data_IF_094219267489
#
_entry.id   IF_094219267489
#
_cell.length_a   1.000
_cell.length_b   1.000
_cell.length_c   1.000
_cell.angle_alpha   90.00
_cell.angle_beta   90.00
_cell.angle_gamma   90.00
#
_symmetry.space_group_name_H-M   'P 1'
#
loop_
_entity.id
_entity.type
_entity.pdbx_description
1 polymer ?
#
# COMPACT_ATOMS: atom_id res chain seq x y z
N UNK A 1 8.03 -12.88 3.45
CA UNK A 1 7.03 -12.84 2.52
C UNK A 1 5.94 -13.83 3.52
N UNK A 2 4.93 -13.36 3.87
CA UNK A 2 4.12 -13.61 4.79
C UNK A 2 2.26 -14.35 3.98
N UNK A 3 1.90 -15.15 3.64
CA UNK A 3 0.80 -15.20 2.46
C UNK A 3 0.01 -17.01 3.58
N UNK A 4 -0.89 -15.89 3.56
CA UNK A 4 -2.36 -16.01 4.58
C UNK A 4 -3.47 -16.66 3.48
N UNK A 5 -3.90 -17.85 3.11
CA UNK A 5 -4.42 -18.33 2.14
C UNK A 5 -6.08 -18.57 3.16
N UNK A 6 -6.99 -18.34 1.79
CA UNK A 6 -8.72 -18.68 2.30
C UNK A 6 -9.17 -19.89 1.95
N UNK A 7 -9.26 -20.38 2.97
CA UNK A 7 -9.87 -22.20 2.36
C UNK A 7 -11.73 -21.82 2.52
N UNK A 8 -11.85 -22.24 0.94
CA UNK A 8 -13.62 -22.10 1.23
C UNK A 8 -13.88 -20.59 1.33
N UNK A 9 -15.22 -19.95 1.46
CA UNK A 9 -15.95 -19.09 1.48
C UNK A 9 -15.73 -18.77 3.30
N UNK A 10 -14.68 -18.60 3.75
CA UNK A 10 -14.83 -18.10 5.08
C UNK A 10 -15.48 -16.56 5.06
N UNK A 11 -16.82 -16.40 5.82
CA UNK A 11 -17.18 -15.38 6.14
C UNK A 11 -17.08 -15.17 7.42
N UNK A 12 -15.44 -14.43 7.01
CA UNK A 12 -15.23 -13.64 8.39
C UNK A 12 -14.83 -11.77 8.17
N UNK A 13 -16.32 -10.95 7.47
CA UNK A 13 -16.71 -10.01 8.06
C UNK A 13 -18.40 -9.96 8.40
N UNK A 14 -18.80 -11.06 8.94
CA UNK A 14 -20.30 -11.22 9.57
C UNK A 14 -19.94 -10.48 11.32
N UNK A 15 -19.87 -9.12 11.31
CA UNK A 15 -19.85 -8.98 12.68
C UNK A 15 -21.38 -9.06 13.34
N UNK A 16 -21.88 -9.98 13.84
CA UNK A 16 -22.67 -10.01 14.71
C UNK A 16 -24.08 -10.26 14.70
N UNK A 17 -24.51 -9.31 13.25
CA UNK A 17 -25.86 -9.17 12.82
C UNK A 17 -26.61 -9.56 12.14
N UNK A 18 -26.97 -10.32 12.10
CA UNK A 18 -28.16 -11.13 11.47
C UNK A 18 -28.43 -12.57 10.78
N UNK A 19 -28.29 -13.34 12.16
CA UNK A 19 -28.95 -14.67 11.51
C UNK A 19 -30.67 -14.46 11.62
N UNK A 20 -30.89 -13.97 10.79
CA UNK A 20 -32.11 -15.10 9.98
C UNK A 20 -32.65 -14.88 8.72
N UNK A 21 -32.13 -14.61 7.05
CA UNK A 21 -32.44 -14.31 6.29
C UNK A 21 -32.00 -14.92 4.96
N UNK A 22 -31.76 -16.45 5.37
CA UNK A 22 -31.45 -17.07 3.97
C UNK A 22 -31.57 -18.54 3.89
N UNK A 23 -33.32 -18.55 3.65
CA UNK A 23 -33.89 -19.66 3.27
C UNK A 23 -34.67 -19.40 1.59
N UNK A 24 -33.69 -20.22 0.91
CA UNK A 24 -33.91 -20.30 -0.55
C UNK A 24 -33.44 -19.90 -1.75
N UNK A 25 -32.17 -19.95 -1.72
CA UNK A 25 -31.55 -20.13 -3.40
C UNK A 25 -30.65 -21.70 -3.21
N UNK A 26 -30.78 -21.44 -4.48
CA UNK A 26 -30.58 -22.83 -5.61
C UNK A 26 -29.49 -23.60 -4.54
N UNK A 27 -29.05 -24.74 -4.39
CA UNK A 27 -27.95 -25.53 -4.20
C UNK A 27 -27.72 -26.44 -5.74
N UNK A 28 -27.17 -25.31 -6.92
CA UNK A 28 -26.86 -26.11 -7.66
C UNK A 28 -25.73 -25.46 -8.17
N UNK A 29 -24.43 -25.16 -7.51
CA UNK A 29 -23.42 -25.26 -7.90
C UNK A 29 -22.25 -26.39 -7.78
N UNK A 30 -21.51 -26.76 -8.79
CA UNK A 30 -20.55 -27.50 -8.90
C UNK A 30 -19.83 -28.12 -7.35
N UNK A 31 -20.00 -28.67 -6.02
CA UNK A 31 -19.40 -28.50 -4.81
C UNK A 31 -18.05 -29.60 -5.14
N UNK A 32 -16.88 -29.13 -5.76
CA UNK A 32 -15.59 -29.71 -5.75
C UNK A 32 -14.79 -28.68 -6.23
N UNK A 33 -14.45 -28.15 -5.37
CA UNK A 33 -13.42 -26.45 -5.61
C UNK A 33 -12.25 -27.00 -4.25
N UNK A 34 -11.55 -27.38 -4.56
CA UNK A 34 -10.10 -28.34 -3.27
C UNK A 34 -10.01 -27.13 -2.68
N UNK A 35 -9.53 -27.86 -1.12
CA UNK A 35 -8.88 -27.16 -0.22
C UNK A 35 -7.56 -26.37 -0.70
N UNK A 36 -7.93 -25.35 -0.73
CA UNK A 36 -7.24 -23.88 -1.53
C UNK A 36 -5.71 -24.14 -0.39
N UNK A 37 -5.86 -24.38 0.34
CA UNK A 37 -4.58 -24.70 1.61
C UNK A 37 -3.64 -25.79 0.81
N UNK A 38 -4.52 -26.97 1.19
CA UNK A 38 -3.72 -27.79 -0.12
C UNK A 38 -2.87 -27.52 -1.13
N UNK A 39 -3.55 -27.17 -2.34
CA UNK A 39 -3.12 -26.41 -3.45
C UNK A 39 -2.33 -25.25 -3.22
N UNK A 40 -1.91 -24.33 -2.55
CA UNK A 40 -1.29 -23.23 -2.18
C UNK A 40 0.17 -23.88 -1.54
N UNK A 41 -0.28 -24.74 -0.53
CA UNK A 41 1.01 -25.80 -0.36
C UNK A 41 1.77 -26.53 -0.99
N UNK A 42 1.18 -27.49 -2.22
CA UNK A 42 1.81 -28.15 -3.21
C UNK A 42 2.67 -27.38 -4.18
N UNK A 43 1.95 -26.39 -4.23
CA UNK A 43 2.32 -24.93 -5.37
C UNK A 43 3.57 -24.26 -4.78
N UNK A 44 3.79 -23.95 -3.38
CA UNK A 44 4.67 -23.80 -3.00
C UNK A 44 5.63 -24.29 -2.87
N UNK A 45 5.08 -25.51 -2.23
CA UNK A 45 6.35 -26.46 -1.83
C UNK A 45 7.60 -26.78 -3.21
N UNK A 46 6.67 -26.95 -4.48
CA UNK A 46 7.66 -27.41 -5.39
C UNK A 46 8.12 -25.75 -6.26
N UNK A 47 7.79 -24.66 -5.87
CA UNK A 47 8.07 -23.46 -6.92
C UNK A 47 9.49 -23.07 -5.68
N UNK A 48 9.32 -23.16 -4.37
CA UNK A 48 10.88 -22.96 -4.03
C UNK A 48 11.93 -23.58 -4.05
N UNK A 49 11.62 -25.27 -4.31
CA UNK A 49 12.94 -26.07 -4.33
C UNK A 49 13.60 -25.29 -5.71
N UNK A 50 12.89 -24.96 -7.02
CA UNK A 50 13.54 -24.44 -8.35
C UNK A 50 14.56 -22.64 -7.98
N UNK A 51 13.58 -21.96 -6.62
CA UNK A 51 14.36 -20.76 -6.52
C UNK A 51 15.13 -20.68 -5.10
N UNK A 52 15.67 -21.84 -4.47
CA UNK A 52 16.53 -21.99 -3.17
C UNK A 52 15.70 -21.18 -2.33
N UNK A 53 14.42 -21.29 -2.12
CA UNK A 53 13.80 -20.43 -1.26
C UNK A 53 13.29 -21.52 0.08
N UNK A 54 12.85 -21.01 0.96
CA UNK A 54 12.15 -22.27 1.95
C UNK A 54 10.59 -21.72 2.29
N UNK A 55 9.51 -22.65 2.36
CA UNK A 55 8.66 -22.90 2.93
C UNK A 55 8.12 -23.17 4.15
N UNK A 56 8.10 -22.36 5.24
CA UNK A 56 7.37 -22.79 6.45
C UNK A 56 5.83 -23.01 6.95
N UNK A 57 5.23 -24.06 6.93
CA UNK A 57 3.77 -23.96 7.21
C UNK A 57 3.67 -23.65 8.57
N UNK A 58 3.35 -22.20 8.86
CA UNK A 58 2.80 -21.63 10.37
C UNK A 58 1.96 -22.58 11.10
N UNK A 59 2.27 -23.19 12.61
CA UNK A 59 1.09 -23.35 13.51
C UNK A 59 0.27 -22.14 14.07
N UNK A 60 -0.97 -22.43 14.46
CA UNK A 60 -1.97 -21.22 14.74
C UNK A 60 -1.48 -20.30 15.40
N UNK A 61 -0.79 -20.11 16.29
CA UNK A 61 0.35 -19.67 17.32
C UNK A 61 0.97 -18.83 16.66
N UNK A 62 1.84 -19.44 15.60
CA UNK A 62 2.64 -18.85 14.81
C UNK A 62 2.34 -17.58 13.61
N UNK A 63 1.15 -18.07 13.18
CA UNK A 63 0.13 -17.39 12.67
C UNK A 63 -0.71 -15.82 13.00
N UNK A 64 -1.04 -16.20 14.60
CA UNK A 64 -0.97 -15.17 15.03
C UNK A 64 -0.63 -14.15 15.22
N UNK A 65 1.08 -14.63 15.74
CA UNK A 65 1.63 -13.55 16.03
C UNK A 65 2.65 -13.09 14.89
N UNK A 66 2.69 -13.60 13.69
CA UNK A 66 2.77 -13.07 12.13
C UNK A 66 1.95 -11.83 12.17
N UNK A 67 0.88 -12.01 12.09
CA UNK A 67 0.01 -11.02 11.92
C UNK A 67 -0.01 -9.72 12.49
N UNK A 68 0.00 -9.80 14.11
CA UNK A 68 0.44 -8.50 15.45
C UNK A 68 1.87 -8.50 14.92
N UNK A 69 2.59 -9.15 14.14
CA UNK A 69 4.33 -8.65 13.58
C UNK A 69 3.69 -7.69 12.69
N UNK A 70 2.98 -8.19 11.62
CA UNK A 70 3.08 -7.50 10.80
C UNK A 70 1.88 -5.76 10.71
N UNK A 71 0.89 -6.15 11.78
CA UNK A 71 0.44 -4.88 11.99
C UNK A 71 1.09 -4.06 12.54
N UNK A 72 2.18 -4.65 13.72
CA UNK A 72 2.84 -3.35 14.60
C UNK A 72 4.36 -2.96 13.64
N UNK A 73 4.46 -3.52 12.77
CA UNK A 73 5.52 -2.97 11.55
C UNK A 73 5.10 -1.86 11.08
N UNK A 74 3.88 -1.69 10.78
CA UNK A 74 3.33 -0.58 10.01
C UNK A 74 3.96 0.66 10.76
N UNK A 75 3.97 0.86 12.33
CA UNK A 75 4.40 1.69 12.99
C UNK A 75 5.91 2.14 13.13
N UNK A 76 6.53 0.74 13.09
CA UNK A 76 7.75 0.64 13.57
C UNK A 76 8.81 2.06 13.32
N UNK A 77 8.84 2.61 12.04
CA UNK A 77 10.03 3.35 11.15
C UNK A 77 9.08 4.78 11.92
N UNK A 78 8.03 5.07 12.28
CA UNK A 78 7.44 5.91 12.68
C UNK A 78 7.93 5.97 14.28
N UNK A 79 7.98 4.59 15.21
CA UNK A 79 8.77 5.13 16.66
C UNK A 79 10.04 5.19 16.46
N UNK A 80 10.36 4.87 15.99
CA UNK A 80 12.33 4.56 15.56
C UNK A 80 13.00 5.99 15.40
N UNK A 81 12.13 6.87 14.13
CA UNK A 81 12.24 8.00 14.26
C UNK A 81 11.93 9.11 15.07
N UNK A 82 10.73 8.79 16.13
CA UNK A 82 10.52 9.29 16.99
C UNK A 82 11.59 9.46 18.26
N UNK A 83 12.33 8.34 18.58
CA UNK A 83 13.10 7.94 19.18
C UNK A 83 14.40 8.55 19.13
N UNK A 84 15.21 8.76 17.96
CA UNK A 84 16.09 9.23 17.70
C UNK A 84 16.30 10.45 16.38
N UNK A 85 15.20 11.44 17.17
CA UNK A 85 15.30 12.68 15.83
C UNK A 85 16.27 13.58 15.83
N UNK A 86 17.32 13.51 17.03
CA UNK A 86 18.53 14.02 16.96
C UNK A 86 19.40 13.48 15.58
N UNK A 87 19.09 11.95 15.10
CA UNK A 87 19.88 11.42 14.56
C UNK A 87 19.83 11.69 12.84
N UNK A 88 18.94 11.98 12.54
CA UNK A 88 17.63 11.74 10.98
C UNK A 88 17.56 13.38 11.14
N UNK A 89 17.05 13.09 9.70
CA UNK A 89 16.12 14.35 8.75
C UNK A 89 14.09 13.74 9.06
N UNK A 90 13.81 14.26 8.07
CA UNK A 90 12.36 13.63 8.55
C UNK A 90 12.13 12.40 7.72
N UNK A 91 10.96 11.78 8.38
CA UNK A 91 10.20 10.53 7.62
C UNK A 91 9.83 10.50 6.80
N UNK A 92 9.69 10.60 5.53
CA UNK A 92 8.60 10.30 4.36
C UNK A 92 8.26 8.72 3.98
N UNK A 93 7.01 8.80 4.32
CA UNK A 93 5.87 7.45 4.03
C UNK A 93 5.42 7.57 2.90
N UNK A 94 5.24 6.89 2.00
CA UNK A 94 4.28 6.44 0.53
C UNK A 94 3.91 5.38 0.43
N UNK A 95 2.53 5.76 -0.26
CA UNK A 95 1.06 4.60 -0.57
C UNK A 95 1.05 5.01 -1.48
N UNK A 96 1.63 3.35 -2.00
CA UNK A 96 2.11 3.30 -4.01
C UNK A 96 1.41 2.10 -4.37
N UNK A 97 0.88 1.83 -5.21
CA UNK A 97 0.22 1.13 -6.16
C UNK A 97 1.29 0.46 -7.55
N UNK A 98 1.95 -0.40 -7.83
CA UNK A 98 2.78 -0.47 -9.08
C UNK A 98 1.95 -1.22 -9.96
N UNK A 99 2.43 -1.04 -11.33
CA UNK A 99 1.47 -1.45 -12.29
C UNK A 99 1.39 -2.81 -12.31
N UNK A 100 0.28 -3.76 -12.55
CA UNK A 100 -0.01 -5.50 -12.64
C UNK A 100 0.68 -6.29 -13.31
N UNK A 101 1.55 -5.57 -14.27
CA UNK A 101 2.56 -6.01 -14.81
C UNK A 101 4.26 -5.89 -14.25
N UNK A 102 4.79 -5.11 -13.46
CA UNK A 102 5.56 -4.63 -12.76
C UNK A 102 6.24 -5.98 -11.82
N UNK A 103 7.87 -6.28 -12.46
CA UNK A 103 8.54 -7.21 -12.40
C UNK A 103 9.53 -6.62 -11.39
N UNK A 104 9.86 -5.25 -11.55
CA UNK A 104 10.76 -4.53 -10.60
C UNK A 104 10.48 -3.65 -9.37
N UNK A 105 9.37 -5.01 -8.44
CA UNK A 105 8.83 -4.46 -7.63
C UNK A 105 9.69 -3.75 -6.09
N UNK A 106 11.21 -4.94 -6.58
CA UNK A 106 12.18 -4.14 -5.36
C UNK A 106 12.58 -3.11 -5.93
N UNK A 107 12.70 -2.08 -5.42
CA UNK A 107 12.81 -0.43 -5.72
C UNK A 107 14.39 0.03 -5.84
N UNK A 108 14.82 0.02 -6.59
CA UNK A 108 16.19 0.74 -6.93
C UNK A 108 16.15 2.31 -6.85
N UNK A 109 15.83 3.10 -5.70
CA UNK A 109 16.25 4.63 -5.70
C UNK A 109 17.54 4.68 -7.07
N UNK A 110 17.36 5.67 -7.99
CA UNK A 110 18.37 6.95 -8.54
C UNK A 110 19.10 7.34 -7.22
N UNK A 111 20.23 7.24 -7.80
CA UNK A 111 21.58 7.17 -6.95
C UNK A 111 21.44 9.14 -6.27
N UNK A 112 20.45 9.80 -6.64
CA UNK A 112 20.66 11.15 -6.14
C UNK A 112 19.24 11.15 -5.20
N UNK A 113 18.80 10.07 -5.02
CA UNK A 113 17.75 9.94 -4.10
C UNK A 113 18.40 9.04 -3.17
N UNK A 114 19.12 7.90 -3.35
CA UNK A 114 19.37 7.11 -2.64
C UNK A 114 20.53 7.68 -1.57
N UNK A 115 21.21 8.37 -2.13
CA UNK A 115 22.07 9.87 -1.29
C UNK A 115 21.50 10.25 -0.01
N UNK A 116 20.59 10.99 -0.08
CA UNK A 116 19.75 11.35 0.85
C UNK A 116 18.73 10.84 1.82
N UNK A 117 18.77 9.68 1.75
CA UNK A 117 18.15 8.27 2.92
C UNK A 117 19.19 8.17 3.22
N UNK A 118 18.77 7.76 4.93
CA UNK A 118 19.19 7.14 5.76
C UNK A 118 19.01 5.47 5.94
N UNK A 119 17.75 5.72 5.60
CA UNK A 119 17.55 3.99 6.34
C UNK A 119 16.07 3.96 5.29
N UNK A 120 15.50 2.86 4.74
CA UNK A 120 13.72 2.62 3.45
C UNK A 120 13.60 1.74 5.13
N UNK A 121 12.32 1.60 4.64
CA UNK A 121 11.35 0.19 5.37
C UNK A 121 9.91 0.24 4.46
N UNK A 122 10.12 -1.03 3.87
CA UNK A 122 8.80 -1.22 2.82
C UNK A 122 7.91 -2.20 3.57
N UNK A 123 6.95 -2.31 3.33
CA UNK A 123 5.75 -3.08 3.94
C UNK A 123 4.53 -2.62 2.60
N UNK A 124 3.97 -4.00 2.48
CA UNK A 124 2.50 -3.89 1.70
C UNK A 124 1.85 -5.02 1.28
N UNK A 125 1.00 -4.93 0.33
CA UNK A 125 0.21 -5.72 0.12
C UNK A 125 0.41 -6.83 -1.47
N UNK A 126 1.59 -7.48 -0.96
CA UNK A 126 2.54 -7.94 -2.65
C UNK A 126 1.23 -8.47 -3.51
N UNK A 127 0.86 -9.74 -2.90
CA UNK A 127 -0.20 -9.71 -4.82
C UNK A 127 -1.17 -8.85 -5.15
N UNK A 128 -1.46 -7.63 -4.16
CA UNK A 128 -2.21 -6.03 -4.95
C UNK A 128 -1.51 -5.05 -5.89
N UNK A 129 0.16 -5.63 -5.39
CA UNK A 129 1.13 -4.51 -5.62
C UNK A 129 1.13 -3.38 -5.21
N UNK A 130 0.23 -3.16 -4.34
CA UNK A 130 0.18 -1.74 -3.08
C UNK A 130 1.48 -2.27 -2.42
N UNK A 131 1.97 -0.81 -2.24
CA UNK A 131 3.42 -0.89 -1.30
C UNK A 131 3.28 0.27 -0.76
N UNK A 132 3.56 0.33 1.06
CA UNK A 132 3.73 1.37 1.51
C UNK A 132 5.60 1.64 2.17
N UNK A 133 5.95 2.36 1.31
CA UNK A 133 7.39 2.44 1.51
C UNK A 133 7.94 4.22 2.53
N UNK A 134 8.73 3.50 3.12
CA UNK A 134 8.87 4.69 4.40
C UNK A 134 10.58 4.86 3.96
N UNK A 135 10.98 6.49 3.87
CA UNK A 135 12.02 6.74 3.98
C UNK A 135 12.31 8.02 4.58
N UNK A 136 13.41 7.42 5.69
CA UNK A 136 14.36 8.11 6.79
C UNK A 136 15.38 8.93 6.31
N UNK A 137 15.17 10.00 5.98
CA UNK A 137 15.93 11.08 5.22
C UNK A 137 17.37 11.25 6.02
N UNK A 138 18.31 11.71 5.59
CA UNK A 138 19.23 12.68 6.25
C UNK A 138 19.29 13.37 6.79
N UNK A 139 19.83 14.20 7.86
CA UNK A 139 20.22 15.59 8.64
C UNK A 139 20.48 16.61 7.30
N UNK A 140 19.47 17.90 7.85
CA UNK A 140 19.42 18.84 6.42
C UNK A 140 19.13 18.66 5.14
N UNK A 141 18.43 17.02 4.54
CA UNK A 141 17.77 17.11 3.71
C UNK A 141 16.53 17.66 3.52
N UNK A 142 16.56 18.74 2.53
CA UNK A 142 14.98 19.19 1.76
C UNK A 142 14.13 18.19 1.45
N UNK A 143 13.14 17.67 2.25
CA UNK A 143 12.05 16.77 2.07
C UNK A 143 11.11 17.16 1.41
N UNK A 144 10.94 18.48 1.10
CA UNK A 144 10.24 18.93 0.39
C UNK A 144 10.73 18.84 -1.66
N UNK A 145 11.96 18.72 -1.22
CA UNK A 145 12.29 18.80 -2.90
C UNK A 145 12.80 16.93 -3.39
N UNK A 146 13.22 16.58 -2.08
CA UNK A 146 13.00 14.97 -2.26
C UNK A 146 11.73 14.69 -2.22
N UNK A 147 10.22 14.71 -1.78
CA UNK A 147 9.41 13.92 -1.90
C UNK A 147 9.38 14.75 -3.44
N UNK A 148 9.01 15.88 -3.83
CA UNK A 148 9.15 16.28 -5.44
C UNK A 148 9.69 15.19 -6.43
N UNK A 149 11.28 15.00 -5.85
CA UNK A 149 11.69 14.30 -6.95
C UNK A 149 11.38 12.81 -7.20
N UNK A 150 11.43 12.23 -5.80
CA UNK A 150 10.58 10.94 -5.37
C UNK A 150 9.60 10.76 -6.64
N UNK A 151 8.08 11.62 -6.18
CA UNK A 151 7.06 11.70 -6.87
C UNK A 151 7.07 11.56 -8.57
N UNK A 152 8.12 12.29 -9.02
CA UNK A 152 8.48 12.49 -10.49
C UNK A 152 9.41 11.04 -10.58
N UNK A 153 10.29 10.36 -10.37
CA UNK A 153 10.48 9.22 -10.17
C UNK A 153 9.49 8.00 -10.15
N UNK A 154 8.34 7.96 -9.54
CA UNK A 154 7.10 7.11 -9.58
C UNK A 154 6.66 7.29 -11.06
N UNK A 155 6.17 8.51 -11.57
CA UNK A 155 5.24 9.30 -12.28
C UNK A 155 5.90 8.33 -13.71
N UNK A 156 7.33 8.22 -13.76
CA UNK A 156 8.28 7.87 -14.69
C UNK A 156 8.28 5.93 -14.78
N UNK A 157 7.78 5.26 -13.68
CA UNK A 157 7.48 4.30 -13.29
C UNK A 157 6.10 3.62 -13.85
N UNK A 158 5.22 4.78 -13.86
CA UNK A 158 3.54 4.75 -13.94
C UNK A 158 3.03 3.76 -12.49
N UNK A 159 3.53 4.52 -11.65
CA UNK A 159 3.55 3.92 -10.02
C UNK A 159 2.08 4.73 -9.56
N UNK A 160 0.91 4.41 -9.24
CA UNK A 160 -0.20 5.12 -9.11
C UNK A 160 -0.01 5.54 -7.60
N UNK A 161 -0.39 6.79 -7.09
CA UNK A 161 -0.03 7.38 -5.84
C UNK A 161 -1.44 8.21 -5.38
N UNK A 162 -1.95 8.38 -4.44
CA UNK A 162 -2.38 7.18 -3.36
C UNK A 162 -2.68 6.13 -3.80
N UNK A 163 -2.25 4.64 -3.12
CA UNK A 163 -2.97 3.62 -3.22
C UNK A 163 -4.20 3.08 -3.01
N UNK A 164 -4.16 3.39 -1.06
CA UNK A 164 -5.29 2.91 -0.31
C UNK A 164 -5.40 4.23 0.33
N UNK A 165 -4.73 4.99 1.22
CA UNK A 165 -5.06 6.25 2.14
C UNK A 165 -5.45 7.47 1.54
N UNK A 166 -5.82 7.35 0.46
CA UNK A 166 -6.34 8.71 -0.45
C UNK A 166 -5.57 9.48 -0.11
N UNK A 167 -5.98 11.23 -0.69
CA UNK A 167 -4.95 12.58 -1.21
C UNK A 167 -4.46 13.03 0.00
N UNK A 168 -5.44 13.13 1.08
CA UNK A 168 -5.12 13.91 2.00
C UNK A 168 -4.14 15.49 2.28
N UNK A 169 -3.21 15.44 2.94
CA UNK A 169 -2.26 16.49 2.64
C UNK A 169 -1.13 15.71 1.96
N UNK A 170 -1.15 14.83 1.63
CA UNK A 170 0.52 14.17 1.84
C UNK A 170 0.21 14.46 -0.17
N UNK A 171 -1.01 14.34 -0.56
CA UNK A 171 -0.59 14.10 -2.05
C UNK A 171 -1.47 14.97 -2.78
N UNK A 172 -0.76 15.91 -3.96
CA UNK A 172 -1.74 16.72 -5.06
C UNK A 172 -3.07 15.88 -5.39
N UNK A 173 -4.11 16.25 -5.48
CA UNK A 173 -5.06 15.35 -5.62
C UNK A 173 -5.51 15.43 -7.33
N UNK A 174 -5.56 14.26 -7.88
CA UNK A 174 -5.75 14.08 -9.37
C UNK A 174 -6.83 14.66 -9.94
N UNK A 175 -7.16 15.10 -11.38
CA UNK A 175 -7.97 16.41 -11.59
C UNK A 175 -9.37 16.25 -11.61
N UNK A 176 -9.15 14.57 -11.99
CA UNK A 176 -10.97 13.85 -11.63
C UNK A 176 -11.44 13.72 -10.49
N UNK A 177 -10.76 13.38 -9.38
CA UNK A 177 -11.13 13.19 -7.89
C UNK A 177 -11.10 15.23 -7.49
N UNK A 178 -10.14 15.92 -8.10
CA UNK A 178 -10.39 16.89 -7.20
C UNK A 178 -11.98 17.61 -8.00
N UNK A 179 -12.24 17.22 -9.38
CA UNK A 179 -13.51 17.50 -9.91
C UNK A 179 -14.92 16.86 -9.33
N UNK A 180 -14.87 15.31 -9.02
CA UNK A 180 -15.81 14.73 -7.98
C UNK A 180 -15.61 15.52 -6.78
N UNK A 181 -14.88 15.57 -5.89
CA UNK A 181 -14.90 16.11 -4.78
C UNK A 181 -15.81 17.84 -4.70
N UNK A 182 -15.28 18.78 -5.45
CA UNK A 182 -16.18 19.87 -6.16
C UNK A 182 -17.73 18.99 -5.87
N UNK A 183 -17.88 18.25 -6.82
CA UNK A 183 -19.47 17.88 -7.21
C UNK A 183 -19.89 17.36 -5.70
N UNK A 184 -19.25 16.72 -5.00
CA UNK A 184 -20.17 16.14 -4.25
C UNK A 184 -20.35 17.27 -3.00
N UNK A 185 -19.55 18.29 -2.77
CA UNK A 185 -19.44 18.93 -1.56
C UNK A 185 -20.08 20.52 -1.55
N UNK A 186 -21.11 20.69 -1.71
CA UNK A 186 -21.48 21.82 -2.38
C UNK A 186 -21.52 22.82 -1.05
N UNK A 187 -21.21 22.47 0.68
CA UNK A 187 -21.11 23.09 1.55
C UNK A 187 -19.67 22.36 1.95
N UNK A 188 -18.52 23.47 1.98
CA UNK A 188 -16.60 23.91 2.10
C UNK A 188 -16.90 23.54 3.30
N UNK A 189 -17.42 23.34 4.27
CA UNK A 189 -17.30 22.32 6.00
C UNK A 189 -16.69 21.25 6.33
N UNK A 190 -17.04 20.39 5.04
CA UNK A 190 -16.83 19.03 5.88
C UNK A 190 -15.80 18.77 6.21
N UNK A 191 -14.38 19.54 4.98
CA UNK A 191 -13.02 18.88 5.10
C UNK A 191 -12.03 20.18 4.66
N UNK A 192 -12.17 21.65 5.23
CA UNK A 192 -12.02 23.03 4.52
C UNK A 192 -9.95 22.26 3.85
N UNK A 193 -9.38 21.49 4.57
CA UNK A 193 -7.69 21.38 4.98
C UNK A 193 -6.67 20.19 3.86
N UNK A 194 -7.91 19.31 3.17
CA UNK A 194 -7.82 17.95 2.51
C UNK A 194 -7.25 18.42 1.65
N UNK A 195 -7.05 19.54 0.47
CA UNK A 195 -7.10 19.94 -0.75
C UNK A 195 -5.29 20.59 -0.50
N UNK A 196 -4.42 19.73 -0.89
CA UNK A 196 -3.09 20.82 -1.65
C UNK A 196 -3.29 21.24 -2.52
N UNK A 197 -4.02 22.15 -3.05
CA UNK A 197 -3.79 22.93 -4.18
C UNK A 197 -2.62 23.61 -4.38
N UNK A 198 -2.42 23.03 -5.27
CA UNK A 198 -0.36 23.66 -5.44
C UNK A 198 -1.55 24.45 -6.46
N UNK A 199 -1.39 25.85 -6.29
CA UNK A 199 -1.88 26.93 -7.78
C UNK A 199 -1.50 26.43 -8.60
N UNK A 200 -2.33 26.03 -9.57
CA UNK A 200 -2.37 25.99 -10.94
C UNK A 200 -2.25 26.85 -11.49
N UNK A 201 -1.08 27.77 -11.49
CA UNK A 201 -0.99 29.28 -12.02
C UNK A 201 -1.08 28.52 -13.99
N UNK A 202 -1.78 29.66 -13.59
CA UNK A 202 -2.65 29.78 -15.52
C UNK A 202 -1.91 30.07 -17.04
N UNK A 203 -1.67 28.63 -17.43
CA UNK A 203 -1.29 28.42 -18.83
C UNK A 203 -2.34 28.49 -19.30
N UNK A 204 -2.79 30.10 -19.86
CA UNK A 204 -3.91 29.83 -21.49
C UNK A 204 -2.57 29.53 -22.50
N UNK A 205 -3.47 28.55 -23.45
CA UNK A 205 -2.92 28.28 -24.73
C UNK A 205 -4.29 28.70 -25.62
N UNK A 206 -4.32 29.58 -25.89
CA UNK A 206 -5.27 29.71 -27.50
C UNK A 206 -4.35 29.28 -28.56
N UNK A 207 -4.61 28.21 -29.28
CA UNK A 207 -4.54 28.83 -30.88
C UNK A 207 -5.79 27.64 -31.80
N UNK A 208 -5.67 28.45 -32.70
CA UNK A 208 -7.00 28.60 -33.55
C UNK A 208 -7.21 27.06 -33.93
#
# INVERSE_FOLDING_TARGET
MIIKVADGFDSDFDNGINKSFDKGINKDSNKNDGNNIAAAQAFLQNHMQQYQGALHICTELESQALLVFRSAATAAMSRYHNLNQDKFGELLSTDIALPRNAVDWDEALPNYLKRQVSKTFYLGHFFCHVMHQDYLLKPMTNAKQFKDELLAFYDQRHIEYPAEHNVGHVYPAKTELHYFYKKTGPNQFAQPRYWSDRKMEKLAIIAH
#
